data_IF_134299472660
#
_entry.id   IF_134299472660
#
_cell.length_a   1.000
_cell.length_b   1.000
_cell.length_c   1.000
_cell.angle_alpha   90.00
_cell.angle_beta   90.00
_cell.angle_gamma   90.00
#
_symmetry.space_group_name_H-M   'P 1'
#
loop_
_entity.id
_entity.type
_entity.pdbx_description
1 polymer ?
#
# COMPACT_ATOMS: atom_id res chain seq x y z
N UNK A 1 -22.29 -26.46 -28.78
CA UNK A 1 -22.95 -25.21 -27.50
C UNK A 1 -21.98 -24.01 -27.50
N UNK A 2 -22.62 -22.73 -27.53
CA UNK A 2 -21.98 -21.44 -27.47
C UNK A 2 -21.33 -21.13 -26.34
N UNK A 3 -20.18 -20.86 -26.09
CA UNK A 3 -19.65 -20.25 -25.22
C UNK A 3 -20.40 -18.73 -24.62
N UNK A 4 -20.76 -18.92 -23.55
CA UNK A 4 -21.30 -18.07 -22.58
C UNK A 4 -20.30 -17.33 -22.63
N UNK A 5 -20.26 -15.71 -23.06
CA UNK A 5 -19.37 -14.60 -22.54
C UNK A 5 -19.49 -14.25 -21.15
N UNK A 6 -18.68 -14.06 -20.49
CA UNK A 6 -18.52 -14.05 -19.05
C UNK A 6 -19.38 -12.36 -19.44
N UNK A 7 -20.56 -12.02 -18.66
CA UNK A 7 -21.10 -10.57 -18.44
C UNK A 7 -19.48 -10.10 -17.77
N UNK A 8 -18.91 -8.62 -18.24
CA UNK A 8 -18.49 -8.32 -17.64
C UNK A 8 -18.99 -7.03 -16.88
N UNK A 9 -18.52 -6.60 -15.54
CA UNK A 9 -19.52 -5.74 -14.72
C UNK A 9 -19.41 -3.93 -15.07
N UNK A 10 -20.40 -3.19 -15.67
CA UNK A 10 -20.17 -2.01 -15.50
C UNK A 10 -19.01 -1.14 -15.49
N UNK A 11 -18.64 -1.42 -13.92
CA UNK A 11 -17.62 -0.46 -13.24
C UNK A 11 -16.16 -1.16 -14.36
N UNK A 12 -15.83 -2.51 -14.50
CA UNK A 12 -14.63 -2.48 -15.15
C UNK A 12 -14.56 -1.87 -16.99
N UNK A 13 -15.88 -2.13 -17.30
CA UNK A 13 -15.77 -1.50 -18.75
C UNK A 13 -16.01 -0.17 -18.99
N UNK A 14 -16.59 0.60 -17.99
CA UNK A 14 -16.90 1.80 -17.82
C UNK A 14 -15.57 2.60 -17.06
N UNK A 15 -14.55 2.09 -16.72
CA UNK A 15 -13.32 2.67 -16.56
C UNK A 15 -13.07 2.79 -14.49
N UNK A 16 -14.26 2.29 -14.22
CA UNK A 16 -13.89 2.88 -12.53
C UNK A 16 -12.65 2.32 -11.89
N UNK A 17 -12.33 1.68 -12.04
CA UNK A 17 -10.54 1.64 -11.78
C UNK A 17 -9.71 2.58 -12.15
N UNK A 18 -10.19 3.26 -13.43
CA UNK A 18 -9.02 4.56 -13.79
C UNK A 18 -9.80 5.47 -13.13
N UNK A 19 -11.16 5.61 -12.49
CA UNK A 19 -11.75 6.56 -11.88
C UNK A 19 -11.25 7.05 -10.48
N UNK A 20 -10.82 5.39 -9.94
CA UNK A 20 -10.93 5.71 -8.35
C UNK A 20 -9.44 5.87 -8.40
N UNK A 21 -8.52 5.42 -8.86
CA UNK A 21 -7.15 6.40 -9.18
C UNK A 21 -7.35 7.23 -9.11
N UNK A 22 -8.00 8.27 -10.09
CA UNK A 22 -7.72 9.35 -10.40
C UNK A 22 -8.59 9.91 -8.92
N UNK A 23 -9.77 9.57 -8.27
CA UNK A 23 -9.90 10.30 -7.45
C UNK A 23 -8.96 10.61 -6.08
N UNK A 24 -8.19 8.90 -5.60
CA UNK A 24 -6.87 8.98 -4.87
C UNK A 24 -6.00 10.05 -5.34
N UNK A 25 -5.43 10.39 -6.85
CA UNK A 25 -4.75 11.11 -6.67
C UNK A 25 -4.73 11.97 -6.62
N UNK A 26 -6.31 12.81 -6.89
CA UNK A 26 -6.70 13.97 -6.69
C UNK A 26 -6.92 14.43 -5.19
N UNK A 27 -7.00 13.38 -4.19
CA UNK A 27 -7.19 13.76 -2.96
C UNK A 27 -5.97 14.50 -2.78
N UNK A 28 -4.71 13.83 -2.82
CA UNK A 28 -3.68 14.18 -2.66
C UNK A 28 -3.26 15.53 -3.35
N UNK A 29 -3.40 15.91 -4.24
CA UNK A 29 -2.94 17.17 -5.04
C UNK A 29 -4.14 18.37 -3.90
N UNK A 30 -5.59 17.86 -3.47
CA UNK A 30 -6.19 18.95 -2.45
C UNK A 30 -5.14 18.90 -1.37
N UNK A 31 -5.01 17.45 -0.91
CA UNK A 31 -4.11 18.00 0.54
C UNK A 31 -2.53 18.50 0.16
N UNK A 32 -2.14 18.85 -0.93
CA UNK A 32 -0.98 19.61 -1.44
C UNK A 32 -1.16 21.02 -1.78
N UNK A 33 -2.08 21.43 -1.71
CA UNK A 33 -2.98 22.52 -1.86
C UNK A 33 -3.15 23.34 -0.80
N UNK A 34 -3.80 22.64 0.09
CA UNK A 34 -4.41 22.98 1.22
C UNK A 34 -3.63 22.70 2.27
N UNK A 35 -2.34 22.30 2.20
CA UNK A 35 -1.19 22.17 2.62
C UNK A 35 -1.45 21.20 4.30
N UNK A 36 -2.26 20.03 3.82
CA UNK A 36 -2.00 18.89 4.82
C UNK A 36 -1.04 18.00 4.37
N UNK A 37 -1.59 16.84 5.22
CA UNK A 37 -0.37 15.89 5.10
C UNK A 37 -0.61 14.61 4.65
N UNK A 38 0.65 13.81 3.96
CA UNK A 38 0.26 12.69 3.30
C UNK A 38 0.11 11.59 4.68
N UNK A 39 -1.01 10.48 4.22
CA UNK A 39 -0.98 9.56 5.47
C UNK A 39 0.06 8.91 5.49
N UNK A 40 0.98 7.75 6.41
CA UNK A 40 1.92 7.03 6.32
C UNK A 40 3.23 7.74 7.26
N UNK A 41 3.28 8.59 6.52
CA UNK A 41 4.56 9.75 7.04
C UNK A 41 4.19 10.25 8.23
N UNK A 42 4.87 11.59 8.66
CA UNK A 42 4.59 12.33 10.39
C UNK A 42 4.10 13.55 9.43
N UNK A 43 3.33 14.19 10.06
CA UNK A 43 2.33 15.19 9.65
C UNK A 43 3.50 16.16 9.21
N UNK A 44 4.25 16.32 8.05
CA UNK A 44 4.79 17.33 7.34
C UNK A 44 3.76 17.83 5.92
N UNK A 45 3.82 19.27 5.77
CA UNK A 45 3.30 19.22 4.28
C UNK A 45 3.35 18.77 3.30
N UNK A 46 2.37 18.32 2.18
CA UNK A 46 3.36 18.03 0.90
C UNK A 46 3.77 18.90 0.47
N UNK A 47 4.71 18.66 -0.78
CA UNK A 47 5.32 19.37 -1.01
C UNK A 47 5.99 19.58 -2.97
N UNK A 48 5.59 17.70 -2.94
CA UNK A 48 5.62 17.62 -4.48
C UNK A 48 4.63 16.17 -4.74
N UNK A 49 4.20 16.30 -5.74
CA UNK A 49 3.52 15.47 -6.08
C UNK A 49 4.27 14.78 -7.87
N UNK A 50 4.31 13.49 -7.92
CA UNK A 50 4.41 12.79 -9.07
C UNK A 50 3.19 11.95 -9.43
N UNK A 51 2.86 11.82 -10.61
CA UNK A 51 1.60 10.84 -11.12
C UNK A 51 2.62 10.04 -11.77
N UNK A 52 1.80 8.76 -12.40
CA UNK A 52 3.05 8.43 -12.87
C UNK A 52 4.15 8.21 -12.91
N UNK A 53 5.18 7.75 -11.25
CA UNK A 53 6.64 7.49 -11.58
C UNK A 53 7.39 6.92 -12.43
N UNK A 54 7.39 6.05 -13.03
CA UNK A 54 7.89 5.34 -13.61
C UNK A 54 8.85 5.38 -14.80
N UNK A 55 8.68 6.87 -15.56
CA UNK A 55 9.36 7.57 -16.13
C UNK A 55 10.98 7.84 -15.46
N UNK A 56 10.63 8.32 -14.16
CA UNK A 56 11.37 8.89 -13.15
C UNK A 56 12.18 7.55 -12.31
N UNK A 57 12.18 6.24 -12.35
CA UNK A 57 12.34 4.82 -12.20
C UNK A 57 12.25 4.56 -11.14
N UNK A 58 10.45 5.17 -10.41
CA UNK A 58 10.02 4.18 -9.43
C UNK A 58 9.29 2.87 -10.05
N UNK A 59 9.39 1.94 -9.36
CA UNK A 59 8.89 0.97 -9.92
C UNK A 59 7.29 1.17 -9.13
N UNK A 60 6.63 1.44 -8.37
CA UNK A 60 5.61 1.65 -7.69
C UNK A 60 5.03 3.00 -8.54
N UNK A 61 4.61 3.31 -8.87
CA UNK A 61 4.59 4.56 -9.88
C UNK A 61 3.04 5.47 -10.19
N UNK A 62 2.02 4.67 -9.37
CA UNK A 62 0.88 5.43 -9.82
C UNK A 62 0.42 6.89 -9.09
N UNK A 63 1.49 6.98 -8.02
CA UNK A 63 1.19 8.32 -6.84
C UNK A 63 2.70 8.28 -6.41
N UNK A 64 3.59 9.32 -6.11
CA UNK A 64 4.78 9.74 -5.62
C UNK A 64 4.61 11.29 -4.90
N UNK A 65 4.56 11.17 -3.56
CA UNK A 65 3.97 12.13 -2.47
C UNK A 65 5.64 12.42 -2.39
N UNK A 66 6.38 13.66 -1.93
CA UNK A 66 7.06 14.27 -0.96
C UNK A 66 6.55 15.23 0.46
N UNK A 67 6.88 14.77 1.07
CA UNK A 67 6.71 15.72 2.68
C UNK A 67 7.83 16.55 3.03
N UNK A 68 7.98 17.43 3.28
CA UNK A 68 8.96 18.12 4.16
C UNK A 68 8.85 18.70 5.06
N UNK A 69 10.20 18.38 6.21
CA UNK A 69 9.72 19.07 7.75
C UNK A 69 10.21 20.80 7.43
N UNK A 70 9.29 21.64 7.68
CA UNK A 70 9.14 22.92 7.91
C UNK A 70 10.35 23.42 8.61
N UNK A 71 11.22 22.81 9.28
CA UNK A 71 12.11 23.56 10.80
C UNK A 71 13.22 22.91 10.07
N UNK A 72 13.55 21.63 9.41
CA UNK A 72 15.00 20.91 9.18
C UNK A 72 15.32 21.00 7.50
N UNK A 73 13.97 20.88 7.18
CA UNK A 73 13.94 20.54 5.70
C UNK A 73 14.46 19.03 5.07
N UNK A 74 14.46 17.81 5.70
CA UNK A 74 14.09 17.01 5.73
C UNK A 74 13.20 16.92 5.13
N UNK A 75 13.38 16.02 3.64
CA UNK A 75 11.99 15.26 2.81
C UNK A 75 12.25 14.01 2.75
N UNK A 76 11.45 13.46 3.10
CA UNK A 76 10.79 11.56 3.14
C UNK A 76 9.24 11.96 1.90
N UNK A 77 9.38 10.83 1.60
CA UNK A 77 8.09 10.37 0.46
C UNK A 77 7.52 8.99 0.53
N UNK A 78 6.09 8.93 0.02
CA UNK A 78 5.59 7.71 -0.21
C UNK A 78 5.32 7.27 -1.27
N UNK A 79 5.79 6.16 -1.46
CA UNK A 79 5.61 5.52 -3.11
C UNK A 79 4.67 4.94 -2.58
N UNK A 80 3.37 4.92 -3.93
CA UNK A 80 1.97 4.82 -4.00
C UNK A 80 1.66 3.91 -5.14
N UNK A 81 0.98 2.85 -5.02
CA UNK A 81 0.30 1.90 -5.42
C UNK A 81 -0.88 2.20 -5.11
N UNK A 82 -2.23 2.49 -6.09
CA UNK A 82 -3.79 2.24 -6.61
C UNK A 82 -4.11 1.18 -7.18
N UNK A 83 -5.16 0.44 -6.74
CA UNK A 83 -5.44 -1.00 -7.02
C UNK A 83 -7.07 -1.00 -5.98
N UNK A 84 -8.76 -0.27 -6.77
CA UNK A 84 -9.16 -0.51 -6.35
C UNK A 84 -10.22 -1.33 -5.90
N UNK A 85 -10.04 -3.27 -6.58
CA UNK A 85 -9.72 -4.13 -6.17
C UNK A 85 -8.85 -5.29 -6.15
N UNK A 86 -8.44 -5.18 -4.75
CA UNK A 86 -7.26 -6.76 -4.52
C UNK A 86 -7.76 -7.57 -3.94
N UNK A 87 -6.74 -8.46 -3.31
CA UNK A 87 -6.85 -9.85 -2.87
C UNK A 87 -6.13 -10.32 -2.47
N UNK A 88 -5.35 -10.57 -1.08
CA UNK A 88 -4.42 -10.94 -0.31
C UNK A 88 -4.50 -12.29 -0.71
N UNK A 89 -3.78 -13.07 -1.83
CA UNK A 89 -3.46 -14.25 -1.46
C UNK A 89 -2.20 -14.91 -2.83
N UNK A 90 -1.98 -16.05 -2.67
CA UNK A 90 -1.08 -16.81 -3.34
C UNK A 90 -0.94 -16.59 -4.93
N UNK A 91 -2.48 -16.91 -5.25
CA UNK A 91 -2.67 -16.78 -6.53
C UNK A 91 -2.89 -15.87 -7.26
N UNK A 92 -2.94 -14.37 -6.31
CA UNK A 92 -3.57 -13.06 -7.76
C UNK A 92 -2.25 -12.51 -7.84
N UNK A 93 -2.25 -12.54 -9.36
CA UNK A 93 -1.10 -12.05 -10.16
C UNK A 93 -1.17 -10.30 -9.92
N UNK A 94 -2.16 -9.56 -9.69
CA UNK A 94 -2.10 -8.55 -9.56
C UNK A 94 -1.33 -7.79 -8.03
N UNK A 95 -1.57 -8.73 -7.25
CA UNK A 95 -0.92 -8.39 -5.92
C UNK A 95 0.26 -8.67 -5.76
N UNK A 96 1.21 -10.20 -6.59
CA UNK A 96 2.33 -10.23 -7.30
C UNK A 96 3.01 -9.36 -7.78
N UNK A 97 2.31 -8.46 -8.60
CA UNK A 97 2.72 -7.22 -9.02
C UNK A 97 3.12 -6.32 -8.59
N UNK A 98 2.12 -5.62 -7.52
CA UNK A 98 2.50 -4.48 -6.56
C UNK A 98 3.33 -4.83 -5.58
N UNK A 99 3.55 -6.44 -4.81
CA UNK A 99 4.63 -6.62 -4.34
C UNK A 99 5.96 -6.91 -4.69
N UNK A 100 5.68 -6.52 -6.43
CA UNK A 100 7.37 -6.42 -6.77
C UNK A 100 7.85 -5.19 -7.14
N UNK A 101 6.79 -4.49 -7.06
CA UNK A 101 7.09 -2.84 -7.76
C UNK A 101 7.41 -2.40 -6.57
N UNK A 102 6.72 -2.82 -5.43
CA UNK A 102 7.25 -2.25 -3.82
C UNK A 102 8.35 -2.96 -3.28
N UNK A 103 8.84 -4.20 -3.71
CA UNK A 103 10.12 -5.01 -3.96
C UNK A 103 11.48 -4.30 -4.12
N UNK A 104 11.23 -3.59 -5.17
CA UNK A 104 12.38 -3.61 -6.16
C UNK A 104 12.60 -2.17 -5.19
N UNK A 105 11.77 -1.19 -5.48
CA UNK A 105 12.21 0.37 -4.79
C UNK A 105 12.53 0.22 -2.88
N UNK A 106 11.92 -1.04 -2.34
CA UNK A 106 12.51 -0.81 -1.18
C UNK A 106 13.84 -1.45 -1.05
N UNK A 107 14.55 -1.94 -1.93
CA UNK A 107 15.97 -2.49 -1.83
C UNK A 107 16.54 -1.58 -2.86
N UNK A 108 16.17 -0.32 -3.53
CA UNK A 108 16.90 0.50 -4.17
C UNK A 108 17.62 1.91 -2.94
N UNK A 109 18.61 1.82 -3.00
CA UNK A 109 18.91 3.12 -1.99
C UNK A 109 19.07 4.46 -2.66
N UNK A 110 18.68 4.39 -4.24
CA UNK A 110 18.24 5.83 -4.85
C UNK A 110 16.71 6.29 -4.94
N UNK A 111 15.76 4.95 -4.22
CA UNK A 111 14.98 5.21 -4.86
C UNK A 111 14.30 5.25 -3.48
N UNK A 112 14.52 4.55 -2.56
CA UNK A 112 14.14 4.40 -0.99
C UNK A 112 14.99 4.61 0.14
N UNK A 113 14.31 5.19 1.08
CA UNK A 113 15.46 5.20 2.16
C UNK A 113 14.47 4.73 3.33
N UNK A 114 15.00 3.57 3.71
CA UNK A 114 14.69 2.84 5.07
C UNK A 114 14.87 3.94 6.65
N UNK A 115 13.10 3.31 7.37
CA UNK A 115 13.41 4.18 8.82
C UNK A 115 12.52 5.71 8.55
N UNK A 116 12.85 6.07 7.08
CA UNK A 116 12.27 7.25 6.50
C UNK A 116 11.17 7.61 5.72
N UNK A 117 11.36 7.13 4.34
CA UNK A 117 9.99 6.51 3.38
C UNK A 117 8.50 5.74 3.67
N UNK A 118 8.12 5.54 2.82
CA UNK A 118 6.80 4.34 3.17
C UNK A 118 6.53 4.38 1.49
N UNK A 119 5.76 2.92 1.70
CA UNK A 119 5.27 1.96 0.38
C UNK A 119 3.91 1.66 0.93
N UNK A 120 3.02 2.31 -0.14
CA UNK A 120 1.14 2.59 0.45
C UNK A 120 0.79 1.62 -0.96
N UNK A 121 0.26 0.68 -0.85
CA UNK A 121 -0.83 0.18 -1.59
C UNK A 121 -2.45 0.25 -1.16
N UNK A 122 -3.26 1.58 -2.23
CA UNK A 122 -4.27 2.15 -1.23
C UNK A 122 -5.39 1.47 -2.23
N UNK A 123 -6.22 1.21 -1.98
CA UNK A 123 -7.33 0.21 -1.91
C UNK A 123 -8.81 0.61 -1.87
N UNK A 124 -9.59 0.37 -2.50
CA UNK A 124 -10.96 0.19 -2.15
C UNK A 124 -11.26 -1.10 -1.27
N UNK A 125 -12.57 -0.77 -0.58
CA UNK A 125 -13.26 -1.86 0.29
C UNK A 125 -12.45 -3.13 0.30
N UNK A 126 -11.72 -4.12 1.42
CA UNK A 126 -11.37 -4.89 1.21
C UNK A 126 -12.45 -6.19 1.95
N UNK A 127 -12.17 -7.69 1.26
CA UNK A 127 -12.81 -8.43 2.51
C UNK A 127 -12.49 -8.59 3.54
N UNK A 128 -13.76 -8.84 3.97
CA UNK A 128 -13.41 -9.35 5.70
C UNK A 128 -12.08 -9.82 6.34
N UNK A 129 -11.68 -10.59 5.71
CA UNK A 129 -10.81 -11.66 6.04
C UNK A 129 -9.21 -10.75 5.88
N UNK A 130 -9.10 -9.63 4.73
CA UNK A 130 -7.79 -9.07 4.30
C UNK A 130 -7.67 -7.81 5.10
N UNK A 131 -9.15 -6.91 5.83
CA UNK A 131 -9.60 -5.87 6.49
C UNK A 131 -9.01 -5.98 8.02
N UNK A 132 -9.10 -7.38 8.09
CA UNK A 132 -8.74 -7.48 10.23
C UNK A 132 -7.38 -8.20 10.00
N UNK A 133 -6.71 -9.20 8.82
CA UNK A 133 -5.34 -9.72 9.52
C UNK A 133 -4.34 -8.96 8.46
N UNK A 134 -4.23 -8.36 7.38
CA UNK A 134 -3.17 -7.42 7.08
C UNK A 134 -2.49 -6.09 7.44
N UNK A 135 -4.10 -5.23 7.81
CA UNK A 135 -3.46 -3.93 8.72
C UNK A 135 -3.09 -4.44 9.85
N UNK A 136 -3.45 -5.43 10.65
CA UNK A 136 -2.95 -5.62 12.03
C UNK A 136 -1.25 -6.58 11.59
N UNK A 137 -1.17 -7.04 10.71
CA UNK A 137 0.75 -7.58 10.37
C UNK A 137 1.37 -6.72 10.29
N UNK A 138 0.73 -5.13 9.24
CA UNK A 138 1.93 -4.19 9.41
C UNK A 138 1.85 -3.06 10.38
N UNK A 139 0.89 -3.14 11.15
CA UNK A 139 0.81 -2.57 12.36
C UNK A 139 1.80 -3.01 13.51
N UNK A 140 1.97 -4.62 13.69
CA UNK A 140 2.74 -5.36 14.62
C UNK A 140 4.16 -5.20 14.22
N UNK A 141 4.19 -5.18 12.88
CA UNK A 141 5.84 -4.97 12.29
C UNK A 141 6.31 -3.58 12.98
N UNK A 142 5.26 -2.32 12.76
CA UNK A 142 5.76 -1.52 12.83
C UNK A 142 5.80 -0.65 14.89
N UNK A 143 5.47 -2.33 15.95
CA UNK A 143 5.13 -1.26 16.85
C UNK A 143 6.12 -3.00 17.70
N UNK A 144 6.46 -3.30 17.32
CA UNK A 144 7.52 -4.27 17.68
C UNK A 144 8.78 -4.03 17.53
N UNK A 145 9.75 -4.63 18.72
CA UNK A 145 11.10 -4.16 18.79
C UNK A 145 12.46 -4.38 17.48
N UNK A 146 11.63 -6.15 17.65
CA UNK A 146 12.40 -6.89 16.06
C UNK A 146 11.47 -7.97 15.71
N UNK A 147 12.28 -8.49 14.72
CA UNK A 147 11.75 -9.90 14.06
C UNK A 147 11.43 -10.89 15.06
N UNK A 148 12.10 -11.19 15.92
CA UNK A 148 11.88 -12.54 16.58
C UNK A 148 10.54 -12.06 17.69
N UNK A 149 10.31 -11.21 18.27
CA UNK A 149 9.23 -10.31 18.70
C UNK A 149 7.91 -10.44 17.70
N UNK A 150 8.04 -9.91 16.56
CA UNK A 150 6.78 -9.53 15.79
C UNK A 150 6.92 -10.90 15.27
N UNK A 151 7.20 -12.40 14.70
CA UNK A 151 6.93 -13.41 14.47
C UNK A 151 6.51 -14.25 16.00
N UNK A 152 6.59 -13.90 16.93
CA UNK A 152 6.52 -14.81 18.63
C UNK A 152 4.93 -14.26 18.49
N UNK A 153 4.94 -12.93 18.38
CA UNK A 153 3.77 -12.45 18.13
C UNK A 153 2.34 -12.82 17.17
N UNK A 154 2.72 -12.72 16.00
CA UNK A 154 1.72 -13.68 15.04
C UNK A 154 1.74 -14.98 15.16
N UNK A 155 2.40 -15.84 15.90
CA UNK A 155 2.47 -16.86 16.59
C UNK A 155 1.11 -17.67 17.41
N UNK A 156 1.35 -16.37 18.10
CA UNK A 156 0.28 -16.27 19.60
C UNK A 156 -0.99 -16.16 19.39
N UNK A 157 -1.52 -17.51 19.76
CA UNK A 157 -3.12 -17.98 19.58
C UNK A 157 -3.75 -16.30 20.45
N UNK A 158 -4.86 -16.36 20.21
CA UNK A 158 -5.94 -15.47 20.52
C UNK A 158 -5.46 -14.15 20.81
N UNK A 159 -4.12 -13.64 20.54
CA UNK A 159 -3.16 -12.19 20.26
C UNK A 159 -3.19 -11.97 19.19
N UNK A 160 -2.68 -13.00 17.84
CA UNK A 160 -2.84 -12.61 16.68
C UNK A 160 -4.76 -12.83 15.85
N UNK A 161 -5.04 -12.18 15.07
CA UNK A 161 -6.06 -12.36 14.28
C UNK A 161 -6.24 -13.87 13.78
N UNK A 162 -7.08 -14.68 13.44
CA UNK A 162 -6.76 -16.11 13.60
C UNK A 162 -6.18 -16.13 12.21
N UNK A 163 -6.22 -15.53 11.03
CA UNK A 163 -5.41 -15.37 9.66
C UNK A 163 -4.42 -15.01 9.28
N UNK A 164 -3.64 -14.45 10.95
CA UNK A 164 -2.67 -13.45 10.44
C UNK A 164 -1.29 -14.21 10.34
N UNK A 165 -0.98 -15.40 10.88
CA UNK A 165 0.42 -16.38 10.16
C UNK A 165 -0.03 -16.77 8.81
N UNK A 166 -1.29 -17.41 8.40
CA UNK A 166 -1.36 -17.65 6.71
C UNK A 166 -1.44 -16.02 5.75
N UNK A 167 -1.87 -15.26 6.31
CA UNK A 167 -1.68 -14.17 5.29
C UNK A 167 -0.22 -13.82 5.33
N UNK A 168 0.81 -13.99 6.41
CA UNK A 168 2.06 -13.72 6.22
C UNK A 168 2.77 -14.59 5.17
N UNK A 169 2.33 -15.62 5.17
CA UNK A 169 2.63 -16.58 4.30
C UNK A 169 2.74 -16.46 3.13
N UNK A 170 1.43 -15.49 2.49
CA UNK A 170 1.10 -15.02 1.47
C UNK A 170 2.25 -13.97 0.94
N UNK A 171 2.32 -12.71 1.80
CA UNK A 171 3.57 -11.47 1.61
C UNK A 171 4.22 -12.44 1.29
N UNK A 172 5.02 -13.32 2.26
CA UNK A 172 6.54 -13.81 2.43
C UNK A 172 6.82 -14.42 1.14
N UNK A 173 5.17 -15.68 0.10
CA UNK A 173 5.63 -16.15 -1.08
C UNK A 173 5.69 -15.05 -1.95
N UNK A 174 4.81 -13.92 -1.90
CA UNK A 174 5.29 -12.62 -3.43
C UNK A 174 6.75 -12.10 -3.04
N UNK A 175 7.07 -12.01 -1.66
CA UNK A 175 8.21 -11.15 -1.54
C UNK A 175 9.40 -12.16 -2.28
N UNK A 176 9.24 -13.59 -1.79
CA UNK A 176 10.58 -14.48 -2.10
C UNK A 176 10.07 -14.74 -3.74
N UNK A 177 9.19 -14.56 -4.50
CA UNK A 177 9.07 -14.36 -5.51
C UNK A 177 9.85 -13.07 -6.62
N UNK A 178 9.13 -11.84 -5.50
CA UNK A 178 10.28 -11.01 -5.69
C UNK A 178 11.95 -10.76 -5.75
N UNK A 179 12.46 -11.45 -4.89
CA UNK A 179 13.99 -11.86 -4.14
C UNK A 179 14.53 -12.75 -5.23
N UNK A 180 14.07 -12.81 -7.07
CA UNK A 180 14.23 -13.76 -7.63
C UNK A 180 13.93 -15.16 -7.58
N UNK A 181 13.15 -15.69 -6.95
CA UNK A 181 12.62 -17.01 -6.30
C UNK A 181 13.26 -17.35 -5.24
N UNK A 182 14.11 -16.47 -4.48
CA UNK A 182 14.76 -17.10 -2.92
C UNK A 182 14.07 -16.83 -1.94
N UNK A 183 14.57 -17.14 -0.78
CA UNK A 183 13.50 -17.24 0.47
C UNK A 183 13.87 -15.84 1.17
N UNK A 184 13.20 -14.72 1.31
CA UNK A 184 13.35 -13.57 1.93
C UNK A 184 13.77 -13.93 3.26
N UNK A 185 15.13 -13.42 4.07
CA UNK A 185 15.00 -13.49 5.61
C UNK A 185 13.80 -13.01 6.26
N UNK A 186 14.14 -13.14 7.48
CA UNK A 186 12.87 -12.95 8.73
C UNK A 186 12.70 -11.46 8.79
N UNK A 187 14.05 -11.17 9.05
CA UNK A 187 14.62 -9.46 9.63
C UNK A 187 14.51 -8.80 8.22
N UNK A 188 14.78 -9.13 7.00
CA UNK A 188 14.17 -8.57 5.65
C UNK A 188 12.84 -8.55 5.61
N UNK A 189 12.29 -9.49 5.89
CA UNK A 189 10.78 -9.43 5.70
C UNK A 189 10.14 -9.07 6.39
N UNK A 190 10.43 -8.79 7.97
CA UNK A 190 9.70 -7.52 9.21
C UNK A 190 9.97 -6.08 8.42
N UNK A 191 11.49 -5.74 8.44
CA UNK A 191 11.63 -4.31 7.55
C UNK A 191 11.16 -3.98 6.40
N UNK A 192 10.79 -5.08 5.25
CA UNK A 192 9.55 -4.58 4.57
C UNK A 192 7.90 -4.54 5.41
N UNK A 193 7.25 -4.96 5.75
CA UNK A 193 6.55 -5.09 6.44
C UNK A 193 5.99 -3.31 7.19
N UNK A 194 7.13 -3.11 8.07
CA UNK A 194 7.54 -2.03 8.62
C UNK A 194 7.19 -1.06 8.02
N UNK A 195 7.73 -0.79 6.37
CA UNK A 195 7.68 0.28 5.56
C UNK A 195 5.87 0.22 4.35
N UNK A 196 6.02 -0.76 4.39
CA UNK A 196 4.76 -0.88 4.20
C UNK A 196 3.27 -0.79 4.68
N UNK A 197 2.74 -0.16 3.95
CA UNK A 197 1.37 0.62 4.30
C UNK A 197 0.31 -0.15 3.00
N UNK A 198 -0.98 -0.36 3.80
CA UNK A 198 -2.31 -0.73 3.41
C UNK A 198 -3.32 0.21 3.69
N UNK A 199 -4.10 1.30 2.74
CA UNK A 199 -5.07 2.33 3.17
C UNK A 199 -6.21 2.06 2.42
N UNK A 200 -7.34 2.02 2.96
CA UNK A 200 -8.49 1.58 2.11
C UNK A 200 -8.78 3.06 2.24
N UNK A 201 -9.32 3.38 1.04
CA UNK A 201 -10.62 5.03 0.35
C UNK A 201 -11.66 4.54 -0.20
N UNK A 202 -12.33 4.87 0.05
CA UNK A 202 -14.05 4.85 -0.13
C UNK A 202 -14.17 5.86 -1.24
N UNK A 203 -13.32 6.44 -2.00
CA UNK A 203 -13.55 7.71 -2.96
C UNK A 203 -14.06 7.07 -4.25
N UNK A 204 -14.03 5.70 -4.51
CA UNK A 204 -15.26 4.52 -5.93
C UNK A 204 -16.51 4.88 -5.21
N UNK A 205 -16.92 5.30 -4.18
CA UNK A 205 -18.64 5.25 -3.89
C UNK A 205 -19.26 6.54 -3.70
N UNK A 206 -20.46 6.39 -3.72
CA UNK A 206 -21.30 8.04 -4.22
C UNK A 206 -21.31 8.17 -2.96
N UNK A 207 -20.87 7.73 -2.03
CA UNK A 207 -20.98 8.53 -0.29
C UNK A 207 -19.84 7.57 0.34
N UNK A 208 -19.15 8.72 1.31
CA UNK A 208 -17.58 7.84 2.03
C UNK A 208 -17.34 9.20 3.30
N UNK A 209 -16.29 8.48 3.69
CA UNK A 209 -15.68 9.55 5.05
C UNK A 209 -14.81 10.06 4.36
N UNK A 210 -13.93 9.06 3.21
CA UNK A 210 -13.24 10.46 2.71
C UNK A 210 -13.45 11.51 1.65
N UNK A 211 -14.38 11.16 0.96
CA UNK A 211 -15.09 11.94 0.07
C UNK A 211 -15.73 12.99 0.87
N UNK A 212 -16.49 12.84 2.21
CA UNK A 212 -16.92 14.18 2.69
C UNK A 212 -15.84 14.83 3.17
N UNK A 213 -14.59 14.29 3.65
CA UNK A 213 -13.46 15.40 4.04
C UNK A 213 -12.96 16.37 2.79
N UNK A 214 -13.40 15.88 1.50
CA UNK A 214 -12.46 16.41 0.40
C UNK A 214 -13.29 17.55 0.57
N UNK A 215 -14.33 17.43 0.89
CA UNK A 215 -15.87 18.46 0.12
C UNK A 215 -16.13 19.31 1.57
N UNK A 216 -15.62 19.35 2.81
CA UNK A 216 -15.50 19.84 4.49
C UNK A 216 -15.02 21.44 4.07
N UNK A 217 -15.40 22.38 2.89
CA UNK A 217 -14.08 23.60 3.04
C UNK A 217 -15.22 24.15 2.72
#
# INVERSE_FOLDING_TARGET
MAERKNLSNPFSTGGGGAHFEAHVQASFVTLMLTGGYAPCLPCWSIVEIKLQGKIDGFDTDDLVVFVENPNTKERRKLLGQVKHSITVTKGNVLFGEVIQAAWNDFNNPKIFVKGKDAIVLITGPLNATDTRNVPWLLNQARHTKNDEEFFRNVRQANFSPPKAAEKLKVIQHHLNKANGGKEVPDDDLYDFLNHFHLQSYDLGNEFGVVLSLLHSH
#
